data_IF_714487062879
#
_entry.id   IF_714487062879
#
_cell.length_a   1.000
_cell.length_b   1.000
_cell.length_c   1.000
_cell.angle_alpha   90.00
_cell.angle_beta   90.00
_cell.angle_gamma   90.00
#
_symmetry.space_group_name_H-M   'P 1'
#
loop_
_entity.id
_entity.type
_entity.pdbx_description
1 polymer ?
#
# COMPACT_ATOMS: atom_id res chain seq x y z
N UNK A 1 -4.74 -16.87 2.24
CA UNK A 1 -3.08 -16.82 2.24
C UNK A 1 -3.67 -18.64 3.47
N UNK A 2 -2.34 -19.13 2.63
CA UNK A 2 -2.35 -20.23 3.25
C UNK A 2 -0.96 -20.83 4.11
N UNK A 3 -0.82 -19.86 5.44
CA UNK A 3 0.15 -19.78 6.41
C UNK A 3 -0.47 -19.33 7.96
N UNK A 4 -0.47 -20.69 8.31
CA UNK A 4 -1.03 -20.21 10.06
C UNK A 4 -0.05 -19.14 10.79
N UNK A 5 -0.64 -18.63 11.37
CA UNK A 5 0.09 -17.51 12.24
C UNK A 5 0.17 -16.54 11.33
N UNK A 6 -0.02 -15.91 10.11
CA UNK A 6 0.66 -15.27 9.40
C UNK A 6 -0.59 -13.93 9.47
N UNK A 7 -1.48 -14.36 9.13
CA UNK A 7 -2.56 -13.13 8.63
C UNK A 7 -2.69 -11.73 9.78
N UNK A 8 -2.49 -12.17 10.84
CA UNK A 8 -2.17 -11.29 12.46
C UNK A 8 -1.47 -10.40 12.05
N UNK A 9 -0.27 -10.51 11.30
CA UNK A 9 0.88 -9.45 11.21
C UNK A 9 0.36 -8.50 9.78
N UNK A 10 -0.20 -9.43 8.87
CA UNK A 10 -0.64 -8.63 7.88
C UNK A 10 -1.20 -7.05 8.26
N UNK A 11 -1.83 -6.52 9.42
CA UNK A 11 -2.16 -5.17 10.13
C UNK A 11 -0.54 -4.67 10.05
N UNK A 12 0.59 -5.15 9.30
CA UNK A 12 1.48 -4.02 9.51
C UNK A 12 1.86 -4.31 7.99
N UNK A 13 1.05 -4.40 7.16
CA UNK A 13 0.87 -4.49 5.25
C UNK A 13 1.17 -2.71 4.67
N UNK A 14 0.81 -1.75 6.29
CA UNK A 14 0.92 -0.62 6.36
C UNK A 14 2.26 0.20 6.82
N UNK A 15 3.41 -1.09 6.88
CA UNK A 15 4.38 -1.01 7.70
C UNK A 15 5.31 0.64 6.67
N UNK A 16 5.34 0.59 5.09
CA UNK A 16 6.05 1.51 4.79
C UNK A 16 5.35 2.88 4.95
N UNK A 17 3.57 3.02 4.73
CA UNK A 17 3.68 4.13 5.48
C UNK A 17 3.46 5.36 6.88
N UNK A 18 3.78 3.96 7.84
CA UNK A 18 4.28 4.13 9.49
C UNK A 18 5.45 4.85 8.76
N UNK A 19 6.43 3.95 8.57
CA UNK A 19 7.96 4.81 8.23
C UNK A 19 7.75 5.79 7.91
N UNK A 20 7.24 6.68 6.72
CA UNK A 20 6.95 7.60 5.96
C UNK A 20 6.52 8.78 7.38
N UNK A 21 5.17 8.10 7.49
CA UNK A 21 4.70 9.39 8.84
C UNK A 21 6.18 9.48 10.05
N UNK A 22 6.92 8.61 10.52
CA UNK A 22 7.83 9.00 11.61
C UNK A 22 9.09 9.65 10.41
N UNK A 23 9.26 9.42 9.34
CA UNK A 23 10.31 10.38 8.76
C UNK A 23 10.25 11.55 9.09
N UNK A 24 8.04 12.16 8.51
CA UNK A 24 8.28 13.43 8.15
C UNK A 24 7.90 14.03 9.37
N UNK A 25 7.31 13.52 10.29
CA UNK A 25 7.24 13.89 11.81
C UNK A 25 8.91 13.98 12.76
N UNK A 26 10.02 13.36 12.59
CA UNK A 26 11.11 13.69 12.46
C UNK A 26 11.61 14.95 12.00
N UNK A 27 11.69 15.09 10.06
CA UNK A 27 12.15 16.20 9.62
C UNK A 27 11.27 17.30 10.38
N UNK A 28 10.22 17.65 10.62
CA UNK A 28 9.51 18.87 11.55
C UNK A 28 10.11 18.95 12.87
N UNK A 29 10.06 18.46 13.53
CA UNK A 29 10.36 18.08 14.98
C UNK A 29 12.38 18.39 14.77
N UNK A 30 13.04 18.27 13.83
CA UNK A 30 14.29 18.90 13.54
C UNK A 30 14.65 20.50 12.64
N UNK A 31 13.43 20.79 12.42
CA UNK A 31 13.25 22.02 11.80
C UNK A 31 14.10 22.09 10.25
N UNK A 32 14.24 20.90 9.58
CA UNK A 32 15.15 21.36 8.12
C UNK A 32 14.68 21.61 7.36
N UNK A 33 15.12 22.71 6.81
CA UNK A 33 15.13 23.31 5.74
C UNK A 33 14.61 22.91 4.23
N UNK A 34 14.02 21.80 3.82
CA UNK A 34 13.93 21.01 2.73
C UNK A 34 12.53 21.28 2.57
N UNK A 35 12.01 21.41 1.43
CA UNK A 35 10.31 21.13 0.98
C UNK A 35 10.12 19.25 0.90
N UNK A 36 9.38 18.86 1.25
CA UNK A 36 9.06 17.01 1.37
C UNK A 36 7.72 16.72 0.74
N UNK A 37 7.35 16.47 -0.15
CA UNK A 37 6.08 15.62 -0.06
C UNK A 37 5.93 13.98 -0.19
N UNK A 38 4.96 13.83 0.98
CA UNK A 38 5.08 12.27 1.34
C UNK A 38 3.74 12.15 0.81
N UNK A 39 3.19 11.05 0.11
CA UNK A 39 2.62 10.43 -0.56
C UNK A 39 2.11 8.92 -0.11
N UNK A 40 0.94 8.89 0.83
CA UNK A 40 0.54 7.60 1.50
C UNK A 40 -1.01 6.88 0.83
N UNK A 41 -0.92 6.18 -0.63
CA UNK A 41 -1.89 5.02 -0.79
C UNK A 41 -2.31 4.13 0.56
N UNK A 42 -3.53 4.61 0.89
CA UNK A 42 -4.14 3.28 2.00
C UNK A 42 -5.44 3.18 1.41
N UNK A 43 -5.50 1.36 1.58
CA UNK A 43 -6.55 0.65 1.26
C UNK A 43 -6.85 -0.34 1.95
N UNK A 44 -7.67 -1.56 2.18
CA UNK A 44 -7.71 -2.90 2.62
C UNK A 44 -7.43 -3.47 1.41
N UNK A 45 -7.15 -4.91 1.31
CA UNK A 45 -7.25 -6.19 0.31
C UNK A 45 -8.24 -7.10 1.30
N UNK A 46 -9.37 -7.25 0.54
CA UNK A 46 -10.39 -7.78 1.38
C UNK A 46 -11.20 -9.05 0.18
N UNK A 47 -11.41 -9.84 0.32
CA UNK A 47 -11.80 -10.53 -0.41
C UNK A 47 -13.85 -10.48 -0.44
N UNK A 48 -14.26 -10.25 -1.60
CA UNK A 48 -15.65 -10.04 -1.66
C UNK A 48 -16.02 -9.76 -3.41
N UNK A 49 -17.83 -9.65 -3.66
CA UNK A 49 -17.98 -9.31 -4.59
C UNK A 49 -17.55 -8.72 -5.48
N UNK A 50 -17.61 -7.90 -5.47
CA UNK A 50 -16.69 -6.46 -5.89
C UNK A 50 -15.22 -6.34 -5.78
N UNK A 51 -14.83 -7.80 -5.26
CA UNK A 51 -12.99 -7.35 -5.42
C UNK A 51 -12.40 -7.80 -6.20
N UNK A 52 -11.16 -7.19 -6.84
CA UNK A 52 -10.60 -8.06 -7.66
C UNK A 52 -10.40 -9.11 -8.14
N UNK A 53 -10.18 -10.20 -9.35
CA UNK A 53 -10.24 -11.23 -9.89
C UNK A 53 -8.93 -11.53 -10.29
N UNK A 54 -8.32 -12.96 -10.26
CA UNK A 54 -7.33 -13.09 -11.30
C UNK A 54 -7.73 -12.99 -13.16
N UNK A 55 -6.90 -12.18 -13.89
CA UNK A 55 -7.32 -11.84 -14.51
C UNK A 55 -7.84 -10.97 -15.15
N UNK A 56 -7.99 -9.74 -14.21
CA UNK A 56 -8.64 -8.59 -14.76
C UNK A 56 -7.74 -8.12 -15.00
N UNK A 57 -7.93 -6.97 -16.09
CA UNK A 57 -6.91 -5.86 -16.70
C UNK A 57 -7.48 -4.77 -16.57
N UNK A 58 -6.42 -3.92 -15.30
CA UNK A 58 -6.92 -2.84 -14.99
C UNK A 58 -6.04 -1.76 -16.11
N UNK A 59 -6.37 -0.34 -16.05
CA UNK A 59 -5.82 0.55 -16.66
C UNK A 59 -5.37 1.69 -15.39
N UNK A 60 -3.93 1.84 -15.63
CA UNK A 60 -3.26 2.48 -14.64
C UNK A 60 -3.66 4.31 -15.09
N UNK A 61 -3.49 4.75 -13.94
CA UNK A 61 -2.90 6.50 -14.22
C UNK A 61 -2.12 6.77 -15.47
N UNK A 62 -1.25 6.16 -15.67
CA UNK A 62 0.08 6.33 -16.96
C UNK A 62 -0.43 5.87 -18.13
N UNK A 63 -1.88 5.66 -18.26
CA UNK A 63 -2.29 4.61 -19.12
C UNK A 63 -1.94 3.23 -19.73
N UNK A 64 -0.76 2.66 -19.01
CA UNK A 64 -0.57 1.20 -19.31
C UNK A 64 -1.89 0.40 -18.52
N UNK A 65 -1.83 -0.67 -18.60
CA UNK A 65 -2.80 -2.01 -18.77
C UNK A 65 -1.74 -2.99 -17.78
N UNK A 66 -2.42 -3.45 -16.47
CA UNK A 66 -1.71 -4.52 -15.98
C UNK A 66 -2.86 -5.36 -16.15
N UNK A 67 -2.10 -6.89 -16.35
CA UNK A 67 -3.20 -7.95 -15.72
C UNK A 67 -2.74 -8.39 -14.10
N UNK A 68 -4.19 -8.18 -13.35
CA UNK A 68 -3.88 -9.02 -12.20
C UNK A 68 -4.21 -10.46 -12.04
N UNK A 69 -2.67 -10.94 -12.46
CA UNK A 69 -2.18 -12.79 -11.82
C UNK A 69 -2.55 -12.98 -10.59
N UNK A 70 -2.23 -11.81 -9.28
CA UNK A 70 -2.77 -12.88 -7.97
C UNK A 70 -2.96 -11.46 -7.28
N UNK A 71 -4.14 -11.53 -6.59
CA UNK A 71 -4.25 -10.10 -5.90
C UNK A 71 -4.49 -9.98 -4.67
N UNK A 72 -3.21 -10.16 -4.33
CA UNK A 72 -2.22 -10.07 -3.16
C UNK A 72 -0.83 -9.88 -3.83
N UNK A 73 -0.76 -9.76 -4.97
CA UNK A 73 0.86 -8.94 -5.46
C UNK A 73 0.32 -7.27 -6.02
#
# INVERSE_FOLDING_TARGET
KPTANSMDIMKCDMAGAAMMIGTMRAIAANNLPVHIICLIPATDNRPGGSAYAPGDVIKMYSGKTVEVLNTDA
#
